data_IF_106212600033
#
_entry.id   IF_106212600033
#
_cell.length_a   1.000
_cell.length_b   1.000
_cell.length_c   1.000
_cell.angle_alpha   90.00
_cell.angle_beta   90.00
_cell.angle_gamma   90.00
#
_symmetry.space_group_name_H-M   'P 1'
#
loop_
_entity.id
_entity.type
_entity.pdbx_description
1 polymer ?
#
# COMPACT_ATOMS: atom_id res chain seq x y z
N UNK A 1 14.03 46.96 54.02
CA UNK A 1 12.67 46.83 54.72
C UNK A 1 11.95 45.76 53.19
N UNK A 2 11.99 44.66 53.59
CA UNK A 2 11.18 43.58 54.39
C UNK A 2 9.65 44.33 54.40
N UNK A 3 8.47 43.27 53.83
CA UNK A 3 8.36 41.67 53.62
C UNK A 3 7.01 41.18 53.20
N UNK A 4 6.66 40.31 52.40
CA UNK A 4 6.19 39.25 53.02
C UNK A 4 5.28 37.95 51.97
N UNK A 5 5.91 37.00 51.99
CA UNK A 5 4.99 36.47 51.15
C UNK A 5 4.15 35.47 52.09
N UNK A 6 3.69 34.15 51.47
CA UNK A 6 2.97 33.21 52.15
C UNK A 6 2.66 32.33 50.57
N UNK A 7 2.91 30.81 50.80
CA UNK A 7 2.78 30.13 49.82
C UNK A 7 1.74 29.05 50.86
N UNK A 8 0.56 27.78 50.93
CA UNK A 8 1.16 26.72 50.98
C UNK A 8 -0.01 26.07 50.03
N UNK A 9 0.96 24.93 49.91
CA UNK A 9 0.46 23.87 48.71
C UNK A 9 0.03 22.63 50.21
N UNK A 10 -1.51 21.53 49.64
CA UNK A 10 -1.13 20.26 50.34
C UNK A 10 -1.89 19.27 49.59
N UNK A 11 -1.64 18.31 49.09
CA UNK A 11 -1.85 17.00 48.15
C UNK A 11 -2.54 15.71 49.28
N UNK A 12 -3.49 15.53 48.56
CA UNK A 12 -4.32 14.17 49.17
C UNK A 12 -4.41 13.71 47.97
N UNK A 13 -3.91 11.92 48.41
CA UNK A 13 -4.03 10.53 47.16
C UNK A 13 -5.05 9.62 47.83
N UNK A 14 -6.12 9.50 47.42
CA UNK A 14 -6.77 7.69 47.23
C UNK A 14 -7.91 7.70 45.95
N UNK A 15 -7.77 7.03 45.64
CA UNK A 15 -8.82 6.29 44.40
C UNK A 15 -9.68 5.29 45.23
N UNK A 16 -10.84 5.08 43.61
CA UNK A 16 -11.79 3.85 43.47
C UNK A 16 -12.85 4.09 42.89
N UNK A 17 -13.33 3.01 42.20
CA UNK A 17 -14.12 3.42 40.87
C UNK A 17 -15.29 3.80 40.42
N UNK A 18 -16.12 3.76 39.05
CA UNK A 18 -17.07 3.34 38.67
C UNK A 18 -17.01 4.30 37.18
N UNK A 19 -17.39 3.49 36.29
CA UNK A 19 -17.53 3.89 34.74
C UNK A 19 -19.15 3.74 34.68
N UNK A 20 -19.16 4.81 33.50
CA UNK A 20 -19.57 4.77 32.44
C UNK A 20 -19.96 5.63 31.52
N UNK A 21 -20.15 5.51 30.07
CA UNK A 21 -20.55 6.28 29.31
C UNK A 21 -20.60 8.39 29.60
N UNK A 22 -20.26 8.84 28.44
CA UNK A 22 -20.40 10.03 27.62
C UNK A 22 -19.57 10.05 26.75
N UNK A 23 -19.74 9.22 25.67
CA UNK A 23 -19.27 9.55 23.96
C UNK A 23 -19.95 10.75 23.54
N UNK A 24 -19.67 12.17 23.27
CA UNK A 24 -20.12 13.24 22.28
C UNK A 24 -19.45 14.20 22.57
N UNK A 25 -18.33 14.78 21.95
CA UNK A 25 -17.66 15.87 21.46
C UNK A 25 -16.35 16.44 21.26
N UNK A 26 -16.17 16.03 19.72
CA UNK A 26 -14.99 15.99 19.01
C UNK A 26 -15.52 17.47 18.16
N UNK A 27 -15.06 18.36 18.97
CA UNK A 27 -15.08 20.26 17.84
C UNK A 27 -13.97 20.06 17.57
N UNK A 28 -13.73 19.84 16.24
CA UNK A 28 -12.38 20.17 15.14
C UNK A 28 -12.71 19.72 13.84
N UNK A 29 -12.58 21.35 13.06
CA UNK A 29 -12.63 21.12 12.16
C UNK A 29 -11.74 20.60 11.15
N UNK A 30 -11.98 19.47 10.06
CA UNK A 30 -10.96 19.02 9.24
C UNK A 30 -10.74 17.68 9.98
N UNK A 31 -10.80 16.50 9.84
CA UNK A 31 -10.78 14.97 10.06
C UNK A 31 -11.66 14.25 9.55
N UNK A 32 -11.75 13.74 8.26
CA UNK A 32 -12.50 12.27 8.24
C UNK A 32 -12.21 11.26 7.31
N UNK A 33 -11.61 10.46 7.45
CA UNK A 33 -10.87 9.71 6.48
C UNK A 33 -12.00 8.15 6.50
N UNK A 34 -12.44 8.06 5.53
CA UNK A 34 -13.15 6.89 5.19
C UNK A 34 -12.69 5.35 4.50
N UNK A 35 -12.31 4.38 5.48
CA UNK A 35 -11.91 3.13 4.82
C UNK A 35 -13.14 2.13 4.45
N UNK A 36 -13.55 2.41 3.50
CA UNK A 36 -14.91 1.16 3.28
C UNK A 36 -14.00 -0.04 3.12
N UNK A 37 -14.75 -1.11 4.07
CA UNK A 37 -14.16 -2.95 3.60
C UNK A 37 -14.07 -3.11 2.40
N UNK A 38 -13.23 -4.04 2.10
CA UNK A 38 -13.03 -4.23 0.42
C UNK A 38 -14.36 -5.31 -0.12
N UNK A 39 -14.68 -6.16 1.08
CA UNK A 39 -15.95 -7.08 1.22
C UNK A 39 -17.39 -6.32 0.68
N UNK A 40 -17.54 -4.95 1.14
CA UNK A 40 -18.77 -4.14 0.92
C UNK A 40 -18.19 -3.29 -0.04
N UNK A 41 -17.19 -2.47 -0.39
CA UNK A 41 -17.53 -1.92 -1.93
C UNK A 41 -17.63 -2.54 -2.80
N UNK A 42 -17.02 -3.85 -3.66
CA UNK A 42 -16.77 -4.25 -4.25
C UNK A 42 -18.49 -5.09 -4.52
N UNK A 43 -19.05 -4.89 -3.87
CA UNK A 43 -20.47 -5.12 -3.33
C UNK A 43 -21.01 -4.66 -4.19
N UNK A 44 -20.75 -3.08 -3.71
CA UNK A 44 -21.62 -2.07 -3.92
C UNK A 44 -21.76 -1.52 -5.35
N UNK A 45 -20.29 -1.31 -5.68
CA UNK A 45 -20.05 -0.15 -7.27
C UNK A 45 -19.96 -1.12 -8.29
N UNK A 46 -20.34 -2.91 -8.15
CA UNK A 46 -20.41 -3.35 -9.68
C UNK A 46 -21.81 -4.01 -10.10
N UNK A 47 -22.75 -3.98 -9.04
CA UNK A 47 -23.92 -4.91 -9.12
C UNK A 47 -25.11 -4.36 -9.01
N UNK A 48 -25.22 -3.15 -8.90
CA UNK A 48 -26.24 -1.96 -8.93
C UNK A 48 -26.46 -0.80 -9.89
N UNK A 49 -25.37 -0.79 -10.41
CA UNK A 49 -25.04 0.69 -11.17
C UNK A 49 -25.35 -0.03 -12.85
N UNK A 50 -24.69 -1.19 -12.99
CA UNK A 50 -24.44 -1.59 -14.41
C UNK A 50 -26.05 -2.22 -15.29
N UNK A 51 -26.66 -3.18 -14.31
CA UNK A 51 -27.86 -2.93 -15.30
C UNK A 51 -28.82 -1.97 -15.53
N UNK A 52 -29.16 -0.95 -14.86
CA UNK A 52 -29.45 0.13 -15.30
C UNK A 52 -28.90 0.39 -16.73
N UNK A 53 -27.44 0.49 -16.86
CA UNK A 53 -26.67 1.35 -17.99
C UNK A 53 -26.44 0.27 -19.20
N UNK A 54 -26.45 -1.26 -19.04
CA UNK A 54 -27.22 -2.24 -20.21
C UNK A 54 -28.37 -2.09 -20.89
N UNK A 55 -29.18 -1.87 -20.34
CA UNK A 55 -31.07 -1.60 -20.66
C UNK A 55 -30.95 0.06 -21.62
N UNK A 56 -30.38 0.79 -21.34
CA UNK A 56 -30.19 1.95 -22.34
C UNK A 56 -29.21 2.41 -23.56
N UNK A 57 -29.78 1.80 -24.26
CA UNK A 57 -28.92 2.21 -25.89
C UNK A 57 -28.34 3.16 -26.07
N UNK A 58 -27.13 3.15 -26.39
CA UNK A 58 -26.17 4.65 -25.94
C UNK A 58 -26.43 4.98 -27.73
N UNK A 59 -27.15 6.27 -27.69
CA UNK A 59 -27.53 6.57 -28.75
C UNK A 59 -25.85 7.03 -29.63
N UNK A 60 -25.92 6.59 -31.27
CA UNK A 60 -24.72 6.49 -32.09
C UNK A 60 -23.80 7.78 -32.42
N UNK A 61 -22.78 7.86 -31.80
CA UNK A 61 -22.01 9.29 -32.04
C UNK A 61 -22.90 9.74 -33.10
N UNK A 62 -22.80 11.46 -33.45
CA UNK A 62 -23.52 12.10 -34.76
C UNK A 62 -22.72 12.20 -35.91
N UNK A 63 -23.37 11.74 -36.59
CA UNK A 63 -22.67 11.53 -38.29
C UNK A 63 -21.66 12.72 -38.72
N UNK A 64 -20.07 12.28 -39.31
CA UNK A 64 -19.20 13.69 -39.56
C UNK A 64 -19.54 14.20 -40.57
N UNK A 65 -20.52 13.52 -41.08
CA UNK A 65 -20.99 14.29 -42.16
C UNK A 65 -22.38 15.37 -42.41
N UNK A 66 -22.95 15.72 -40.88
CA UNK A 66 -23.93 16.90 -41.20
C UNK A 66 -23.83 17.91 -41.39
N UNK A 67 -24.35 18.93 -42.40
CA UNK A 67 -23.90 20.37 -42.66
C UNK A 67 -23.92 21.21 -41.48
N UNK A 68 -23.06 21.32 -41.04
CA UNK A 68 -22.59 22.59 -39.74
C UNK A 68 -23.99 23.84 -40.21
N UNK A 69 -25.38 23.75 -39.84
CA UNK A 69 -26.07 24.50 -39.50
C UNK A 69 -25.55 25.19 -38.47
N UNK A 70 -24.57 26.47 -38.45
CA UNK A 70 -24.47 27.61 -37.39
C UNK A 70 -26.07 28.07 -37.05
N UNK A 71 -26.57 27.07 -35.78
CA UNK A 71 -27.51 28.07 -35.66
C UNK A 71 -27.58 28.96 -34.59
N UNK A 72 -27.08 29.88 -34.92
CA UNK A 72 -27.60 31.25 -34.38
C UNK A 72 -29.53 31.56 -33.81
N UNK A 73 -29.47 30.47 -32.93
CA UNK A 73 -30.83 30.38 -32.37
C UNK A 73 -30.72 30.40 -31.11
N UNK A 74 -31.16 32.13 -30.54
CA UNK A 74 -31.72 32.36 -29.37
C UNK A 74 -33.08 31.96 -29.20
N UNK A 75 -32.93 30.82 -28.27
CA UNK A 75 -33.42 29.93 -27.27
C UNK A 75 -32.97 29.48 -26.29
N UNK A 76 -32.83 30.24 -25.01
CA UNK A 76 -32.24 29.51 -23.73
C UNK A 76 -33.74 28.47 -23.46
N UNK A 77 -33.44 27.69 -23.79
CA UNK A 77 -34.85 26.65 -22.94
C UNK A 77 -33.78 26.83 -21.87
N UNK A 78 -34.45 26.98 -20.98
CA UNK A 78 -33.69 27.58 -19.44
C UNK A 78 -33.90 25.91 -19.32
N UNK A 79 -32.80 25.25 -18.67
CA UNK A 79 -32.30 23.81 -17.96
C UNK A 79 -33.88 23.91 -16.93
N UNK A 80 -34.42 23.16 -17.19
CA UNK A 80 -35.38 22.35 -16.15
C UNK A 80 -34.49 22.38 -14.52
N UNK A 81 -35.08 23.74 -14.12
CA UNK A 81 -34.60 24.17 -12.37
C UNK A 81 -34.65 23.00 -11.20
N UNK A 82 -35.36 22.10 -11.68
CA UNK A 82 -35.57 20.57 -10.75
C UNK A 82 -35.32 19.75 -11.30
N UNK A 83 -33.76 19.61 -11.85
CA UNK A 83 -33.12 18.59 -11.67
C UNK A 83 -31.37 19.07 -11.25
N UNK A 84 -31.92 18.19 -10.11
CA UNK A 84 -30.42 18.30 -9.24
C UNK A 84 -29.63 17.66 -9.48
N UNK A 85 -29.01 17.70 -10.94
CA UNK A 85 -27.76 16.70 -11.11
C UNK A 85 -26.85 16.90 -9.94
N UNK A 86 -26.16 15.41 -9.97
CA UNK A 86 -24.84 15.55 -9.45
C UNK A 86 -23.78 16.87 -9.84
N UNK A 87 -23.27 18.10 -9.29
CA UNK A 87 -22.19 18.86 -9.94
C UNK A 87 -21.32 18.71 -9.02
N UNK A 88 -20.07 19.18 -9.65
CA UNK A 88 -18.82 18.97 -9.29
C UNK A 88 -17.64 20.70 -9.32
N UNK A 89 -16.35 20.80 -8.84
CA UNK A 89 -15.74 21.47 -9.13
C UNK A 89 -15.60 22.78 -8.04
N UNK A 90 -16.49 22.70 -6.74
CA UNK A 90 -16.44 23.28 -5.87
C UNK A 90 -15.36 23.24 -5.55
N UNK A 91 -14.89 24.02 -4.15
CA UNK A 91 -13.51 23.85 -3.29
C UNK A 91 -13.26 22.96 -3.48
N UNK A 92 -12.27 22.33 -3.12
CA UNK A 92 -11.59 20.53 -2.49
C UNK A 92 -11.47 20.32 -0.96
N UNK A 93 -11.40 21.93 -0.51
CA UNK A 93 -11.82 21.24 1.08
C UNK A 93 -13.15 20.92 1.23
N UNK A 94 -14.57 20.70 0.54
CA UNK A 94 -15.56 20.16 0.90
C UNK A 94 -15.57 19.02 1.15
N UNK A 95 -16.37 18.62 1.84
CA UNK A 95 -16.20 17.07 1.91
C UNK A 95 -16.97 16.46 1.24
N UNK A 96 -17.81 17.00 0.25
CA UNK A 96 -18.75 16.40 -0.91
C UNK A 96 -17.71 16.08 -2.21
N UNK A 97 -16.61 16.93 -2.39
CA UNK A 97 -15.67 16.77 -3.53
C UNK A 97 -14.32 15.88 -3.20
N UNK A 98 -14.11 15.44 -1.82
CA UNK A 98 -12.89 14.14 -1.22
C UNK A 98 -13.32 13.45 -2.25
N UNK A 99 -12.07 12.65 -3.24
CA UNK A 99 -12.29 11.49 -4.08
C UNK A 99 -12.14 10.21 -2.91
N UNK A 100 -12.58 8.77 -2.84
CA UNK A 100 -12.26 7.91 -2.30
C UNK A 100 -10.53 7.44 -2.84
N UNK A 101 -9.67 6.97 -1.77
CA UNK A 101 -8.37 6.03 -2.26
C UNK A 101 -8.44 4.71 -1.54
N UNK A 102 -8.43 3.55 -2.46
CA UNK A 102 -7.98 2.59 -2.19
C UNK A 102 -6.70 1.67 -2.94
N UNK A 103 -5.98 1.54 -2.55
CA UNK A 103 -4.96 0.59 -2.77
C UNK A 103 -4.95 -0.99 -2.18
N UNK A 104 -4.35 -2.19 -2.79
CA UNK A 104 -3.83 -3.36 -2.39
C UNK A 104 -2.69 -3.69 -3.61
N UNK A 105 -1.74 -4.33 -2.51
CA UNK A 105 -0.42 -4.34 -3.50
C UNK A 105 0.26 -5.11 -2.32
N UNK A 106 1.74 -6.18 -3.14
CA UNK A 106 2.99 -6.26 -2.63
C UNK A 106 3.42 -5.58 -1.47
N UNK A 107 3.51 -3.96 -1.50
CA UNK A 107 4.45 -3.19 -1.39
C UNK A 107 3.22 -2.05 -0.18
N UNK A 108 2.32 -2.87 -0.54
CA UNK A 108 1.24 -2.21 0.71
C UNK A 108 0.87 -2.63 1.73
N UNK A 109 0.89 -1.47 3.02
CA UNK A 109 0.46 -2.08 4.13
C UNK A 109 -1.10 -3.49 3.92
N UNK A 110 -1.26 -3.78 4.60
CA UNK A 110 -2.85 -4.91 4.44
C UNK A 110 -3.18 -4.14 6.11
N UNK A 111 -4.92 -4.35 5.82
CA UNK A 111 -6.10 -3.32 6.90
C UNK A 111 -5.33 -2.33 7.75
N UNK A 112 -4.74 -1.06 6.21
CA UNK A 112 -3.98 -0.39 7.24
C UNK A 112 -4.78 1.01 7.14
N UNK A 113 -5.33 1.66 7.71
CA UNK A 113 -5.92 3.33 7.70
C UNK A 113 -4.73 4.80 7.61
N UNK A 114 -4.76 5.22 6.32
CA UNK A 114 -3.59 5.85 6.28
C UNK A 114 -5.08 7.85 6.69
N UNK A 115 -3.94 9.00 6.96
CA UNK A 115 -4.53 9.95 7.23
C UNK A 115 -5.03 10.09 5.59
N UNK A 116 -5.96 11.51 5.64
CA UNK A 116 -5.94 12.10 4.28
C UNK A 116 -4.90 12.50 3.67
N UNK A 117 -4.61 12.94 2.21
CA UNK A 117 -3.79 13.17 1.56
C UNK A 117 -3.79 13.97 0.28
N UNK A 118 -3.18 14.75 -0.48
CA UNK A 118 -3.52 15.08 -1.61
C UNK A 118 -2.96 14.75 -3.08
N UNK A 119 -4.27 14.74 -4.03
CA UNK A 119 -4.22 13.76 -5.03
C UNK A 119 -2.76 13.91 -5.72
N UNK A 120 -2.29 15.17 -5.85
CA UNK A 120 -0.41 15.34 -6.29
C UNK A 120 0.41 14.71 -5.57
N UNK A 121 0.21 13.96 -4.77
CA UNK A 121 1.18 13.53 -4.02
C UNK A 121 1.05 11.52 -4.85
N UNK A 122 0.19 11.28 -5.60
CA UNK A 122 0.08 9.95 -5.83
C UNK A 122 1.23 10.12 -6.87
N UNK A 123 1.60 10.55 -7.89
CA UNK A 123 2.66 10.87 -8.60
C UNK A 123 3.66 9.90 -7.92
N UNK A 124 4.16 11.29 -7.07
CA UNK A 124 5.47 10.00 -5.83
C UNK A 124 5.68 8.90 -5.07
N UNK A 125 4.35 8.55 -5.06
CA UNK A 125 3.96 6.71 -4.97
C UNK A 125 4.34 6.79 -5.60
N UNK A 126 3.26 6.56 -6.88
CA UNK A 126 3.56 5.68 -8.13
C UNK A 126 4.86 5.22 -8.65
N UNK A 127 5.56 6.38 -8.63
CA UNK A 127 6.88 6.39 -9.34
C UNK A 127 7.96 5.34 -8.06
N UNK A 128 7.93 5.58 -6.61
CA UNK A 128 8.28 5.20 -5.84
C UNK A 128 8.00 3.48 -6.18
N UNK A 129 6.41 3.50 -6.28
CA UNK A 129 6.19 1.55 -5.88
C UNK A 129 6.97 1.32 -7.54
N UNK A 130 6.84 1.94 -8.81
CA UNK A 130 7.53 1.41 -10.08
C UNK A 130 9.12 1.47 -9.97
N UNK A 131 9.51 2.29 -8.96
CA UNK A 131 11.10 2.18 -8.78
C UNK A 131 11.57 2.86 -9.95
N UNK A 132 10.80 3.86 -10.31
CA UNK A 132 11.53 5.09 -11.07
C UNK A 132 11.80 6.61 -10.56
N UNK A 133 12.64 7.01 -11.16
CA UNK A 133 12.60 8.67 -10.82
C UNK A 133 11.81 9.63 -10.70
N UNK A 134 11.11 9.99 -9.59
CA UNK A 134 10.12 10.85 -10.39
C UNK A 134 11.24 12.14 -10.57
N UNK A 135 10.68 13.15 -11.94
CA UNK A 135 10.87 14.20 -11.93
C UNK A 135 10.13 15.30 -11.25
N UNK A 136 10.67 16.83 -11.14
CA UNK A 136 10.08 17.71 -10.23
C UNK A 136 8.88 18.03 -10.62
N UNK A 137 7.79 17.88 -9.73
CA UNK A 137 6.48 17.83 -9.14
C UNK A 137 6.19 18.26 -7.39
N UNK A 138 4.28 18.63 -7.45
CA UNK A 138 3.92 19.39 -6.48
C UNK A 138 3.78 18.51 -5.47
N UNK A 139 3.87 17.08 -5.73
CA UNK A 139 3.72 16.29 -4.74
C UNK A 139 4.98 15.40 -3.40
N UNK A 140 4.41 15.13 -2.38
CA UNK A 140 5.69 14.57 -1.54
C UNK A 140 5.12 13.22 -1.13
N UNK A 141 6.09 12.48 -1.57
CA UNK A 141 6.15 10.77 -0.94
C UNK A 141 5.84 10.82 0.41
N UNK A 142 6.75 11.99 1.31
CA UNK A 142 6.66 11.74 3.04
C UNK A 142 5.36 11.77 3.33
N UNK A 143 4.22 12.30 2.40
CA UNK A 143 2.81 12.61 2.95
C UNK A 143 2.14 10.90 3.19
N UNK A 144 2.46 10.10 1.75
CA UNK A 144 1.81 8.93 1.86
C UNK A 144 3.03 7.64 1.94
N UNK A 145 4.23 7.59 2.52
CA UNK A 145 5.02 6.51 3.01
C UNK A 145 4.55 5.84 3.89
N UNK A 146 3.47 6.43 4.58
CA UNK A 146 3.24 5.51 5.91
C UNK A 146 2.13 4.13 5.18
N UNK A 147 1.84 4.83 3.85
CA UNK A 147 0.93 3.14 3.63
C UNK A 147 2.07 2.08 2.68
N UNK A 148 2.98 2.44 3.01
CA UNK A 148 4.09 1.63 2.03
C UNK A 148 4.84 0.13 3.25
N UNK A 149 5.12 -0.79 3.17
CA UNK A 149 5.74 -1.73 3.74
C UNK A 149 6.56 -1.46 3.50
N UNK A 150 7.73 -1.31 5.11
CA UNK A 150 8.97 -1.47 5.13
C UNK A 150 9.36 -3.15 4.73
N UNK A 151 10.36 -2.58 3.43
CA UNK A 151 10.74 -3.40 2.72
C UNK A 151 11.91 -4.21 3.94
N UNK A 152 11.61 -5.31 4.31
CA UNK A 152 13.14 -5.72 5.50
C UNK A 152 14.81 -6.41 4.27
N UNK A 153 14.85 -5.54 4.56
CA UNK A 153 16.50 -5.59 4.12
C UNK A 153 17.28 -6.72 4.28
N UNK A 154 16.81 -8.02 4.90
CA UNK A 154 16.75 -9.14 5.28
C UNK A 154 17.14 -10.04 4.10
N UNK A 155 16.55 -9.62 2.50
CA UNK A 155 16.09 -10.35 1.27
C UNK A 155 17.46 -10.12 0.90
N UNK A 156 18.10 -8.57 1.17
CA UNK A 156 19.45 -8.05 0.93
C UNK A 156 20.79 -9.03 1.05
N UNK A 157 21.18 -10.00 0.34
CA UNK A 157 22.35 -9.82 0.62
C UNK A 157 23.40 -10.00 1.34
N UNK A 158 23.34 -9.98 2.71
CA UNK A 158 24.08 -10.07 3.90
C UNK A 158 25.71 -10.71 3.36
N UNK A 159 26.61 -10.15 3.84
CA UNK A 159 27.91 -10.96 3.58
C UNK A 159 27.70 -12.70 4.47
N UNK A 160 26.92 -12.39 5.83
CA UNK A 160 26.80 -13.58 6.38
C UNK A 160 25.76 -14.81 5.59
N UNK A 161 24.61 -13.82 4.35
CA UNK A 161 24.19 -15.29 4.24
C UNK A 161 25.20 -16.20 2.96
N UNK A 162 25.73 -15.27 2.39
CA UNK A 162 27.00 -15.65 0.96
C UNK A 162 28.09 -16.49 2.05
N UNK A 163 28.54 -16.00 3.35
CA UNK A 163 29.55 -17.33 4.10
C UNK A 163 29.08 -18.41 4.33
N UNK A 164 27.86 -18.43 4.84
CA UNK A 164 26.70 -19.55 5.52
C UNK A 164 26.61 -20.59 3.87
N UNK A 165 26.40 -19.91 2.51
CA UNK A 165 26.67 -20.79 1.55
C UNK A 165 27.75 -21.60 1.14
N UNK A 166 28.53 -20.65 1.68
CA UNK A 166 29.93 -20.65 0.81
C UNK A 166 30.39 -22.01 2.16
N UNK A 167 30.42 -21.99 3.12
CA UNK A 167 30.59 -22.94 4.34
C UNK A 167 29.54 -24.51 3.74
N UNK A 168 28.77 -24.13 3.44
CA UNK A 168 28.10 -25.68 3.01
C UNK A 168 28.27 -25.87 1.74
N UNK A 169 29.10 -25.16 1.17
CA UNK A 169 29.60 -25.70 -0.30
C UNK A 169 30.74 -26.44 -0.37
N UNK A 170 31.68 -25.92 0.66
CA UNK A 170 33.01 -26.45 0.99
C UNK A 170 32.74 -27.75 1.83
N UNK A 171 32.23 -27.49 2.66
CA UNK A 171 32.13 -28.77 3.80
C UNK A 171 31.13 -30.10 2.77
N UNK A 172 30.36 -29.78 1.66
CA UNK A 172 29.83 -30.83 1.01
C UNK A 172 30.89 -31.74 0.02
N UNK A 173 31.97 -30.76 -0.44
CA UNK A 173 32.74 -31.04 -1.68
C UNK A 173 34.09 -31.65 -0.95
N UNK A 174 34.25 -31.48 1.08
CA UNK A 174 35.17 -32.04 1.69
C UNK A 174 34.43 -33.45 1.66
N UNK A 175 33.18 -33.65 2.18
CA UNK A 175 32.80 -35.01 2.44
C UNK A 175 32.39 -35.38 1.15
N UNK A 176 32.61 -35.05 0.13
CA UNK A 176 32.15 -36.01 -1.05
C UNK A 176 33.64 -35.97 -1.49
N UNK A 177 34.58 -35.50 -1.20
CA UNK A 177 36.15 -35.79 -1.44
C UNK A 177 36.98 -36.77 -0.79
N UNK A 178 36.50 -36.74 0.24
CA UNK A 178 36.69 -37.60 1.38
C UNK A 178 36.21 -39.21 0.77
N UNK A 179 34.55 -39.17 0.90
CA UNK A 179 34.04 -40.44 0.03
C UNK A 179 34.57 -40.86 -0.77
N UNK A 180 35.05 -40.40 -1.98
CA UNK A 180 35.38 -40.92 -3.17
C UNK A 180 37.00 -41.23 -3.17
N UNK A 181 37.87 -40.44 -2.42
CA UNK A 181 38.98 -40.94 -1.68
C UNK A 181 38.97 -42.52 -1.29
N UNK A 182 38.45 -42.58 -0.07
CA UNK A 182 38.45 -43.85 0.20
C UNK A 182 37.42 -45.14 -0.29
N UNK A 183 37.09 -44.52 -0.97
CA UNK A 183 36.18 -45.85 -1.69
C UNK A 183 37.38 -46.04 -3.48
N UNK A 184 38.05 -45.01 -3.61
CA UNK A 184 38.85 -45.40 -4.60
C UNK A 184 40.20 -46.11 -3.29
N UNK A 185 40.94 -45.61 -2.37
CA UNK A 185 41.69 -46.43 -1.99
C UNK A 185 41.02 -47.87 -1.51
N UNK A 186 39.89 -48.05 -1.14
CA UNK A 186 39.27 -49.55 -0.91
C UNK A 186 39.40 -50.33 -2.27
N UNK A 187 39.25 -49.57 -3.33
CA UNK A 187 39.40 -50.16 -5.13
C UNK A 187 40.72 -50.87 -4.81
N UNK A 188 41.70 -49.91 -4.49
CA UNK A 188 43.24 -50.09 -4.98
C UNK A 188 43.48 -51.23 -4.18
N UNK A 189 43.01 -51.37 -3.00
CA UNK A 189 43.34 -52.29 -1.92
C UNK A 189 43.02 -53.86 -2.63
N UNK A 190 42.08 -53.89 -2.78
CA UNK A 190 41.49 -54.87 -3.60
C UNK A 190 41.55 -55.36 -5.19
N UNK A 191 42.70 -54.46 -5.46
CA UNK A 191 43.30 -54.70 -6.70
C UNK A 191 44.49 -55.83 -6.49
N UNK A 192 45.46 -55.02 -5.97
CA UNK A 192 46.74 -55.17 -5.32
C UNK A 192 46.44 -56.79 -4.89
N UNK A 193 45.02 -57.10 -3.59
CA UNK A 193 45.20 -58.89 -3.55
C UNK A 193 44.88 -59.60 -4.03
N UNK A 194 44.40 -59.14 -5.41
CA UNK A 194 43.64 -60.03 -6.38
C UNK A 194 44.95 -60.40 -7.29
N UNK A 195 45.98 -59.50 -7.81
CA UNK A 195 47.24 -59.53 -8.47
C UNK A 195 47.86 -60.49 -7.46
N UNK A 196 48.17 -60.46 -5.82
CA UNK A 196 48.59 -61.20 -5.40
C UNK A 196 48.78 -62.52 -5.34
N UNK A 197 46.93 -62.81 -5.21
CA UNK A 197 46.49 -64.10 -5.58
C UNK A 197 46.61 -64.71 -6.80
N UNK A 198 47.00 -63.77 -7.81
CA UNK A 198 47.15 -65.09 -9.08
C UNK A 198 48.56 -64.87 -9.21
N UNK A 199 49.17 -64.68 -8.31
CA UNK A 199 50.53 -65.00 -8.43
C UNK A 199 51.61 -65.91 -7.67
N UNK A 200 50.47 -66.49 -6.93
CA UNK A 200 50.58 -67.40 -6.09
C UNK A 200 49.86 -69.27 -6.69
#
# INVERSE_FOLDING_TARGET
>A
MAEKGRGNGQTALRGGPKMSDETLGTNRPGCWGVLVELEEVTRICVEEEWKTILGKTIPSSPDPRSPRLRRLSSTRQAPNMNTTLGIHGYDNAESNMHPYFIARGPLIKKNHVIAPFDTVDLYSLFAHILNISAPPNNGSLANVVDMLVVMPSHLTATPSVFFMVFILLIASLVVGGFTVLTLYWIRQRRIMDNVDFSYR
#
